data_IF_488328588576
#
_entry.id   IF_488328588576
#
_cell.length_a   1.000
_cell.length_b   1.000
_cell.length_c   1.000
_cell.angle_alpha   90.00
_cell.angle_beta   90.00
_cell.angle_gamma   90.00
#
_symmetry.space_group_name_H-M   'P 1'
#
loop_
_entity.id
_entity.type
_entity.pdbx_description
1 polymer ?
#
# COMPACT_ATOMS: atom_id res chain seq x y z
N UNK A 1 3.53 21.11 -0.65
CA UNK A 1 2.22 22.15 -0.84
C UNK A 1 1.24 21.34 -0.16
N UNK A 2 0.81 20.17 -0.41
CA UNK A 2 0.00 18.93 0.20
C UNK A 2 -0.45 18.70 1.31
N UNK A 3 0.62 19.01 2.23
CA UNK A 3 0.77 19.05 3.55
C UNK A 3 0.11 20.22 4.48
N UNK A 4 0.54 21.43 3.73
CA UNK A 4 -0.01 22.70 4.56
C UNK A 4 -1.50 22.86 4.15
N UNK A 5 -2.12 22.40 3.15
CA UNK A 5 -3.68 22.27 2.63
C UNK A 5 -4.20 21.40 3.90
N UNK A 6 -3.81 20.25 3.87
CA UNK A 6 -4.15 19.38 5.41
C UNK A 6 -4.01 20.62 7.21
N UNK A 7 -3.29 21.58 7.24
CA UNK A 7 -2.38 21.93 8.28
C UNK A 7 -3.50 23.10 8.20
N UNK A 8 -3.96 23.67 6.84
CA UNK A 8 -4.78 24.67 6.80
C UNK A 8 -6.04 24.46 7.69
N UNK A 9 -6.75 23.15 7.01
CA UNK A 9 -7.62 22.77 7.99
C UNK A 9 -7.82 22.07 9.25
N UNK A 10 -6.34 21.90 9.45
CA UNK A 10 -6.18 21.90 11.07
C UNK A 10 -6.18 23.19 12.47
N UNK A 11 -5.88 24.10 11.02
CA UNK A 11 -6.24 25.04 12.22
C UNK A 11 -6.94 26.21 11.69
N UNK A 12 -8.42 25.71 11.05
CA UNK A 12 -10.13 26.08 11.12
C UNK A 12 -10.09 26.81 9.57
N UNK A 13 -8.98 26.79 9.33
CA UNK A 13 -9.58 27.22 7.69
C UNK A 13 -10.56 26.83 6.81
N UNK A 14 -11.70 28.01 6.07
CA UNK A 14 -12.85 27.42 5.55
C UNK A 14 -12.22 26.80 4.32
N UNK A 15 -12.54 25.62 3.75
CA UNK A 15 -13.12 25.37 2.60
C UNK A 15 -12.75 26.60 1.35
N UNK A 16 -13.20 27.68 1.19
CA UNK A 16 -13.34 28.73 0.49
C UNK A 16 -12.22 29.25 0.51
N UNK A 17 -11.36 29.96 1.79
CA UNK A 17 -10.55 29.99 2.04
C UNK A 17 -9.04 29.61 1.34
N UNK A 18 -9.30 27.88 1.64
CA UNK A 18 -8.53 27.11 0.96
C UNK A 18 -8.26 27.23 -0.65
N UNK A 19 -9.57 26.49 -1.18
CA UNK A 19 -9.71 27.44 -2.62
C UNK A 19 -9.29 28.58 -3.10
N UNK A 20 -9.38 29.39 -2.80
CA UNK A 20 -8.96 30.89 -3.24
C UNK A 20 -7.51 31.12 -2.94
N UNK A 21 -6.70 30.55 -1.71
CA UNK A 21 -5.11 29.88 -1.79
C UNK A 21 -4.95 29.05 -2.73
N UNK A 22 -5.04 28.11 -2.87
CA UNK A 22 -4.29 27.10 -4.18
C UNK A 22 -4.76 26.86 -5.07
N UNK A 23 -6.39 27.11 -5.82
CA UNK A 23 -7.26 26.66 -6.43
C UNK A 23 -7.15 25.32 -6.99
N UNK A 24 -7.12 24.47 -6.20
CA UNK A 24 -7.39 23.58 -6.29
C UNK A 24 -9.00 22.85 -5.71
N UNK A 25 -9.55 22.08 -6.99
CA UNK A 25 -11.07 22.60 -7.15
C UNK A 25 -11.58 21.95 -5.47
N UNK A 26 -12.70 22.40 -5.28
CA UNK A 26 -13.34 22.21 -4.04
C UNK A 26 -13.47 20.57 -3.92
N UNK A 27 -13.74 19.69 -4.83
CA UNK A 27 -14.34 18.43 -4.70
C UNK A 27 -13.25 17.91 -3.95
N UNK A 28 -11.77 18.17 -4.19
CA UNK A 28 -10.76 17.19 -3.94
C UNK A 28 -9.98 17.63 -2.62
N UNK A 29 -10.52 19.15 -2.32
CA UNK A 29 -10.60 19.89 -0.76
C UNK A 29 -10.83 19.42 0.21
N UNK A 30 -12.42 19.11 -0.12
CA UNK A 30 -13.16 18.31 0.92
C UNK A 30 -13.09 17.17 1.36
N UNK A 31 -12.32 16.22 0.46
CA UNK A 31 -11.82 14.84 0.50
C UNK A 31 -10.46 14.86 1.43
N UNK A 32 -9.72 16.04 1.06
CA UNK A 32 -8.91 16.28 2.71
C UNK A 32 -9.14 16.60 4.16
N UNK A 33 -10.21 17.51 3.79
CA UNK A 33 -10.92 17.78 4.74
C UNK A 33 -11.22 16.71 5.75
N UNK A 34 -12.23 15.99 4.92
CA UNK A 34 -12.92 14.83 5.07
C UNK A 34 -12.20 13.92 6.30
N UNK A 35 -10.43 13.62 5.87
CA UNK A 35 -9.69 12.98 5.94
C UNK A 35 -9.28 13.32 7.39
N UNK A 36 -8.98 14.98 7.39
CA UNK A 36 -8.65 15.24 8.72
C UNK A 36 -9.40 15.50 10.00
N UNK A 37 -10.83 15.67 9.59
CA UNK A 37 -11.71 15.13 10.50
C UNK A 37 -12.09 13.82 11.25
N UNK A 38 -11.09 12.76 10.45
CA UNK A 38 -11.28 11.63 10.97
C UNK A 38 -10.48 11.49 11.35
N UNK A 39 -9.21 12.23 11.42
CA UNK A 39 -7.98 12.43 12.30
C UNK A 39 -7.98 12.99 13.61
N UNK A 40 -9.35 13.64 13.68
CA UNK A 40 -9.47 14.55 15.07
C UNK A 40 -10.45 13.89 15.96
N UNK A 41 -10.81 12.75 15.02
CA UNK A 41 -12.30 11.78 15.70
C UNK A 41 -11.15 10.89 16.33
N UNK A 42 -10.34 10.14 15.64
CA UNK A 42 -9.43 9.55 16.36
C UNK A 42 -8.90 9.67 17.07
N UNK A 43 -8.00 10.76 17.24
CA UNK A 43 -7.65 11.36 18.46
C UNK A 43 -8.03 11.51 19.51
N UNK A 44 -9.62 11.16 19.74
CA UNK A 44 -10.49 11.37 20.90
C UNK A 44 -11.36 10.02 20.88
N UNK A 45 -10.49 8.76 20.33
CA UNK A 45 -10.85 7.86 20.92
C UNK A 45 -9.43 7.00 21.37
N UNK A 46 -9.99 5.87 22.66
CA UNK A 46 -9.17 5.53 23.45
C UNK A 46 -9.44 3.79 22.86
N UNK A 47 -8.06 3.05 23.13
CA UNK A 47 -7.48 1.23 22.31
C UNK A 47 -8.82 0.97 22.81
N UNK A 48 -9.70 0.86 23.55
CA UNK A 48 -10.47 0.02 23.60
C UNK A 48 -11.40 0.41 23.18
N UNK A 49 -11.78 1.72 21.96
CA UNK A 49 -13.04 1.91 21.69
C UNK A 49 -12.71 1.89 20.49
N UNK A 50 -11.77 1.06 19.77
CA UNK A 50 -11.27 0.49 18.01
C UNK A 50 -12.02 -0.76 17.93
N UNK A 51 -12.69 -0.93 17.05
CA UNK A 51 -13.70 -2.31 16.61
C UNK A 51 -13.31 -2.11 15.19
N UNK A 52 -14.04 -3.63 14.99
CA UNK A 52 -13.73 -4.19 13.20
C UNK A 52 -14.40 -2.86 12.14
N UNK A 53 -15.64 -2.02 12.83
CA UNK A 53 -16.01 -1.16 11.59
C UNK A 53 -15.57 0.16 11.67
N UNK A 54 -15.30 0.78 12.75
CA UNK A 54 -14.34 1.94 12.64
C UNK A 54 -12.44 1.74 12.27
N UNK A 55 -12.24 0.80 12.58
CA UNK A 55 -10.70 0.78 11.49
C UNK A 55 -11.08 0.17 10.43
N UNK A 56 -12.42 -0.76 9.88
CA UNK A 56 -12.41 -0.37 8.60
C UNK A 56 -12.59 0.46 7.75
N UNK A 57 -13.60 1.43 8.56
CA UNK A 57 -13.95 3.19 8.25
C UNK A 57 -12.56 3.74 7.87
N UNK A 58 -11.78 3.82 8.72
CA UNK A 58 -10.47 4.29 8.82
C UNK A 58 -9.42 3.80 7.41
N UNK A 59 -9.13 2.77 7.71
CA UNK A 59 -8.23 1.77 6.40
C UNK A 59 -8.72 2.67 5.60
N UNK A 60 -10.62 2.22 4.87
CA UNK A 60 -11.25 2.48 3.73
C UNK A 60 -10.98 4.38 3.14
N UNK A 61 -10.85 5.41 4.26
CA UNK A 61 -9.69 6.36 3.55
C UNK A 61 -8.74 6.37 4.08
N UNK A 62 -7.72 4.98 3.33
CA UNK A 62 -6.40 5.27 3.39
C UNK A 62 -5.96 5.89 4.62
N UNK A 63 -6.00 5.68 5.43
CA UNK A 63 -5.00 6.08 6.84
C UNK A 63 -3.76 4.37 7.38
N UNK A 64 -2.84 4.99 7.21
CA UNK A 64 -2.11 3.50 7.11
C UNK A 64 -2.40 3.35 8.83
N UNK A 65 -1.80 1.94 9.11
CA UNK A 65 -1.49 1.63 10.33
C UNK A 65 -0.56 2.52 11.39
N UNK A 66 0.46 3.18 11.07
CA UNK A 66 1.40 4.30 11.37
C UNK A 66 0.60 5.51 11.61
N UNK A 67 -0.07 6.20 10.99
CA UNK A 67 -0.43 7.11 10.99
C UNK A 67 -1.74 7.15 12.24
N UNK A 68 -2.95 5.85 11.88
CA UNK A 68 -3.34 5.79 13.37
C UNK A 68 -2.81 5.78 14.14
N UNK A 69 -1.75 4.75 14.64
CA UNK A 69 -1.26 4.68 16.20
C UNK A 69 -0.79 6.06 16.18
N UNK A 70 -0.06 6.82 15.79
CA UNK A 70 0.35 7.85 15.90
C UNK A 70 -0.27 9.22 16.45
N UNK A 71 -1.42 9.06 16.05
CA UNK A 71 -3.03 9.49 16.87
C UNK A 71 -3.42 9.23 17.95
N UNK A 72 -2.85 8.14 18.09
CA UNK A 72 -3.76 7.48 19.42
C UNK A 72 -2.24 7.28 20.45
N UNK A 73 -1.24 7.68 20.00
CA UNK A 73 -0.04 7.47 20.55
C UNK A 73 0.03 5.85 21.20
N UNK A 74 0.05 5.28 19.98
CA UNK A 74 0.33 3.54 20.40
C UNK A 74 1.88 3.18 19.43
N UNK A 75 2.06 2.30 19.29
CA UNK A 75 2.82 1.93 18.69
C UNK A 75 2.17 1.21 17.28
N UNK A 76 2.65 1.64 16.02
CA UNK A 76 2.19 0.70 14.72
C UNK A 76 2.50 -0.69 14.58
N UNK A 77 2.81 -1.59 15.58
CA UNK A 77 3.03 -2.89 15.51
C UNK A 77 1.93 -3.29 16.62
N UNK A 78 1.57 -2.60 17.86
CA UNK A 78 0.22 -2.66 18.43
C UNK A 78 -1.08 -2.93 17.83
N UNK A 79 -1.07 -1.57 17.01
CA UNK A 79 -2.58 -1.25 16.44
C UNK A 79 -2.72 -1.99 15.04
N UNK A 80 -1.65 -2.45 14.61
CA UNK A 80 -1.63 -3.70 13.90
C UNK A 80 -2.08 -5.39 13.84
N UNK A 81 -1.92 -5.30 15.30
CA UNK A 81 -1.72 -6.69 15.68
C UNK A 81 -3.16 -6.79 16.03
N UNK A 82 -3.96 -5.60 16.86
CA UNK A 82 -5.23 -5.22 17.32
C UNK A 82 -6.72 -5.23 16.02
N UNK A 83 -6.20 -4.91 14.72
CA UNK A 83 -6.67 -4.82 13.68
C UNK A 83 -6.35 -6.22 12.93
N UNK A 84 -5.88 -7.18 13.00
CA UNK A 84 -5.38 -8.47 12.32
C UNK A 84 -6.65 -9.40 13.53
N UNK A 85 -6.44 -8.97 14.80
CA UNK A 85 -7.30 -9.85 15.35
C UNK A 85 -8.58 -9.42 15.35
N UNK A 86 -9.03 -8.84 15.01
CA UNK A 86 -10.76 -8.21 14.59
C UNK A 86 -10.92 -8.62 12.75
N UNK A 87 -10.02 -9.39 12.07
CA UNK A 87 -9.96 -9.56 10.84
C UNK A 87 -10.65 -8.73 9.92
N UNK A 88 -9.67 -7.44 10.39
CA UNK A 88 -9.97 -6.27 9.28
C UNK A 88 -8.38 -6.35 8.74
N UNK A 89 -8.31 -6.78 7.55
CA UNK A 89 -7.16 -7.07 6.30
C UNK A 89 -7.83 -6.34 4.94
N UNK A 90 -6.78 -5.65 4.13
CA UNK A 90 -7.22 -5.60 2.29
C UNK A 90 -7.78 -6.45 2.01
N UNK A 91 -8.35 -6.63 1.03
CA UNK A 91 -8.39 -7.26 -0.38
C UNK A 91 -8.02 -6.58 -1.11
N UNK A 92 -7.85 -7.44 -2.13
CA UNK A 92 -6.68 -7.36 -3.60
C UNK A 92 -7.68 -7.22 -4.02
N UNK A 93 -7.93 -6.51 -5.49
CA UNK A 93 -8.64 -6.52 -6.93
C UNK A 93 -7.58 -6.41 -8.12
N UNK A 94 -8.38 -6.91 -9.19
CA UNK A 94 -7.58 -6.74 -10.57
C UNK A 94 -7.70 -5.21 -11.21
N UNK A 95 -7.24 -5.22 -11.89
CA UNK A 95 -6.87 -3.78 -12.94
C UNK A 95 -7.26 -4.62 -14.42
N UNK A 96 -8.79 -4.57 -14.82
CA UNK A 96 -9.33 -5.94 -15.93
C UNK A 96 -9.88 -4.64 -17.00
N UNK A 97 -9.40 -3.09 -17.20
CA UNK A 97 -9.56 -2.28 -18.14
C UNK A 97 -11.28 -2.38 -18.56
N UNK A 98 -12.13 -3.28 -18.12
CA UNK A 98 -13.75 -3.12 -17.64
C UNK A 98 -14.42 -2.88 -17.08
N UNK A 99 -13.91 -2.70 -15.72
CA UNK A 99 -14.98 -2.52 -14.18
C UNK A 99 -15.86 -3.93 -14.34
N UNK A 100 -15.09 -5.22 -14.19
CA UNK A 100 -15.19 -6.34 -14.17
C UNK A 100 -17.02 -6.82 -14.68
N UNK A 101 -16.66 -6.57 -16.44
CA UNK A 101 -17.35 -6.64 -17.40
C UNK A 101 -17.34 -8.03 -17.78
N UNK A 102 -15.91 -8.56 -17.92
CA UNK A 102 -15.49 -9.26 -18.38
C UNK A 102 -14.40 -9.83 -17.55
N UNK A 103 -14.20 -11.48 -17.04
CA UNK A 103 -12.88 -11.88 -17.04
C UNK A 103 -11.64 -11.80 -17.19
N UNK A 104 -10.90 -11.25 -15.69
CA UNK A 104 -9.36 -10.89 -16.57
C UNK A 104 -8.45 -12.40 -15.98
N UNK A 105 -7.70 -12.41 -16.28
CA UNK A 105 -6.71 -13.87 -16.13
C UNK A 105 -4.92 -13.09 -15.54
N UNK A 106 -5.28 -12.16 -15.85
CA UNK A 106 -3.90 -10.97 -15.53
C UNK A 106 -4.40 -10.76 -13.91
N UNK A 107 -3.07 -11.36 -13.23
CA UNK A 107 -3.07 -10.75 -12.10
C UNK A 107 -2.24 -9.58 -11.61
N UNK A 108 -2.58 -8.01 -12.03
CA UNK A 108 -2.83 -6.93 -12.07
C UNK A 108 -2.99 -6.56 -10.86
N UNK A 109 -2.86 -6.11 -9.86
CA UNK A 109 -3.60 -5.73 -8.42
C UNK A 109 -2.94 -4.53 -7.88
N UNK A 110 -4.00 -4.22 -6.91
CA UNK A 110 -4.27 -3.09 -5.74
C UNK A 110 -4.82 -3.55 -4.55
N UNK A 111 -4.55 -3.15 -3.29
CA UNK A 111 -5.04 -2.95 -2.08
C UNK A 111 -6.49 -2.44 -2.00
N UNK A 112 -7.37 -2.34 -1.15
CA UNK A 112 -8.42 -1.60 -0.96
C UNK A 112 -9.12 -2.66 0.52
N UNK A 113 -9.94 -1.75 1.39
CA UNK A 113 -10.40 -2.54 2.31
C UNK A 113 -12.13 -2.40 1.39
N UNK A 114 -12.16 -3.19 0.99
CA UNK A 114 -13.88 -3.46 0.27
C UNK A 114 -13.54 -5.25 1.08
N UNK A 115 -15.02 -5.88 0.42
CA UNK A 115 -15.29 -7.30 0.85
C UNK A 115 -14.60 -8.41 0.19
N UNK A 116 -14.78 -8.85 -0.99
CA UNK A 116 -14.00 -9.89 -1.63
C UNK A 116 -12.74 -9.34 -2.11
N UNK A 117 -11.97 -10.21 -2.31
CA UNK A 117 -10.49 -10.63 -2.52
C UNK A 117 -10.28 -11.45 -3.82
N UNK A 118 -9.91 -10.65 -4.52
CA UNK A 118 -9.59 -11.53 -6.33
C UNK A 118 -8.26 -11.88 -6.26
N UNK A 119 -7.68 -12.14 -5.00
CA UNK A 119 -5.77 -12.22 -5.60
C UNK A 119 -6.51 -13.10 -5.75
N UNK A 120 -6.83 -14.59 -5.32
CA UNK A 120 -6.57 -15.95 -5.65
C UNK A 120 -5.28 -16.78 -5.32
N UNK A 121 -4.86 -16.56 -4.55
CA UNK A 121 -3.04 -17.06 -4.50
C UNK A 121 -2.94 -18.47 -4.82
N UNK A 122 -2.07 -18.76 -5.80
CA UNK A 122 -1.59 -20.12 -6.13
C UNK A 122 -0.78 -20.87 -4.95
N UNK A 123 -0.42 -22.43 -5.00
CA UNK A 123 -0.04 -22.72 -4.32
C UNK A 123 1.54 -23.45 -4.68
N UNK A 124 1.60 -22.72 -5.91
CA UNK A 124 3.15 -22.49 -6.03
C UNK A 124 4.19 -22.27 -5.38
N UNK A 125 5.49 -22.63 -5.28
CA UNK A 125 6.41 -21.77 -4.93
C UNK A 125 6.92 -20.73 -5.55
N UNK A 126 6.71 -19.41 -4.54
CA UNK A 126 6.80 -18.07 -5.21
C UNK A 126 7.71 -17.51 -4.36
N UNK A 127 8.52 -16.64 -5.20
CA UNK A 127 9.32 -15.87 -5.15
C UNK A 127 8.90 -14.12 -5.08
N UNK A 128 8.66 -13.43 -4.01
CA UNK A 128 8.36 -12.06 -3.95
C UNK A 128 9.81 -10.76 -4.38
N UNK A 129 10.03 -10.02 -5.24
CA UNK A 129 10.88 -9.31 -5.64
C UNK A 129 10.13 -7.51 -4.89
N UNK A 130 11.01 -6.87 -4.17
CA UNK A 130 10.51 -5.62 -3.51
C UNK A 130 11.09 -4.79 -4.81
N UNK A 131 10.30 -3.64 -5.22
CA UNK A 131 10.80 -2.66 -6.58
C UNK A 131 11.60 -1.55 -5.76
N UNK A 132 11.57 -0.98 -5.91
CA UNK A 132 12.22 0.81 -5.11
C UNK A 132 11.30 1.61 -5.40
N UNK A 133 10.47 2.08 -5.76
CA UNK A 133 9.50 2.62 -5.51
C UNK A 133 10.10 4.26 -6.75
N UNK A 134 8.93 5.02 -6.52
CA UNK A 134 9.66 6.38 -7.23
C UNK A 134 10.99 6.60 -7.40
N UNK A 135 11.39 6.64 -8.46
CA UNK A 135 12.88 7.03 -9.18
C UNK A 135 13.12 8.25 -8.88
N UNK A 136 14.03 8.27 -7.83
CA UNK A 136 15.22 9.94 -7.56
C UNK A 136 16.71 9.71 -7.61
N UNK A 137 17.70 10.83 -7.75
CA UNK A 137 18.94 10.71 -7.78
C UNK A 137 19.44 10.03 -6.89
N UNK A 138 20.22 9.23 -7.28
CA UNK A 138 21.00 8.08 -6.50
C UNK A 138 20.02 6.49 -6.40
N UNK A 139 18.80 6.94 -6.82
CA UNK A 139 17.82 5.41 -7.53
C UNK A 139 17.49 5.49 -8.07
N UNK A 140 17.78 5.20 -9.59
CA UNK A 140 17.17 5.54 -10.83
C UNK A 140 16.74 4.21 -11.47
N UNK A 141 16.61 4.12 -12.10
CA UNK A 141 16.40 2.65 -13.02
C UNK A 141 17.23 1.61 -13.47
N UNK A 142 18.72 2.07 -12.92
CA UNK A 142 19.41 0.45 -12.45
C UNK A 142 18.88 -0.59 -11.67
N UNK A 143 17.81 -0.22 -10.64
CA UNK A 143 17.34 -0.62 -9.64
C UNK A 143 16.33 -1.67 -10.42
N UNK A 144 14.97 -0.56 -11.27
CA UNK A 144 14.56 -1.57 -11.72
C UNK A 144 14.74 -2.40 -12.60
N UNK A 145 16.07 -2.40 -13.52
CA UNK A 145 16.51 -3.17 -14.14
C UNK A 145 17.07 -4.56 -13.37
N UNK A 146 17.70 -4.61 -12.42
CA UNK A 146 18.20 -5.43 -11.11
C UNK A 146 16.68 -6.16 -11.03
N UNK A 147 15.50 -5.60 -10.90
CA UNK A 147 13.92 -6.05 -10.06
C UNK A 147 13.53 -7.06 -11.40
N UNK A 148 13.44 -6.29 -12.22
CA UNK A 148 13.21 -7.33 -13.90
C UNK A 148 13.95 -8.58 -13.70
N UNK A 149 15.13 -8.77 -14.21
CA UNK A 149 16.07 -9.74 -13.94
C UNK A 149 15.83 -10.59 -12.78
N UNK A 150 15.59 -9.99 -11.23
CA UNK A 150 14.82 -11.11 -10.69
C UNK A 150 14.19 -11.88 -10.97
N UNK A 151 12.91 -11.43 -11.68
CA UNK A 151 11.75 -12.25 -11.63
C UNK A 151 11.69 -12.80 -12.97
N UNK A 152 12.62 -12.44 -14.09
CA UNK A 152 12.53 -13.14 -15.14
C UNK A 152 13.21 -14.85 -15.22
N UNK A 153 14.56 -14.86 -13.71
CA UNK A 153 15.60 -15.40 -13.62
C UNK A 153 14.53 -16.59 -12.82
N UNK A 154 14.19 -15.74 -11.68
CA UNK A 154 13.26 -16.66 -10.59
C UNK A 154 12.03 -17.42 -11.56
N UNK A 155 11.41 -16.48 -12.52
CA UNK A 155 10.13 -17.57 -13.51
C UNK A 155 11.41 -18.27 -14.24
N UNK A 156 12.06 -18.27 -14.70
CA UNK A 156 13.02 -19.51 -15.58
C UNK A 156 13.37 -20.87 -14.94
N UNK A 157 13.76 -20.24 -13.41
CA UNK A 157 13.80 -21.52 -12.46
C UNK A 157 12.71 -22.00 -12.03
N UNK A 158 11.36 -21.73 -12.19
CA UNK A 158 10.49 -22.62 -12.27
C UNK A 158 9.01 -21.85 -10.77
N UNK A 159 9.90 -20.87 -10.53
CA UNK A 159 8.98 -20.46 -8.91
C UNK A 159 7.49 -19.52 -9.97
N UNK A 160 6.95 -18.94 -8.96
CA UNK A 160 5.91 -18.08 -9.25
C UNK A 160 6.21 -17.21 -8.89
N UNK A 161 6.71 -15.84 -9.68
CA UNK A 161 6.95 -14.68 -9.08
C UNK A 161 6.21 -13.34 -9.04
N UNK A 162 6.16 -12.95 -8.01
CA UNK A 162 5.49 -11.44 -7.29
C UNK A 162 6.25 -10.25 -7.65
N UNK A 163 6.28 -9.50 -7.92
CA UNK A 163 6.62 -8.51 -8.07
C UNK A 163 5.20 -6.87 -7.35
N UNK A 164 5.88 -5.85 -6.75
CA UNK A 164 5.68 -5.18 -5.51
C UNK A 164 6.07 -4.21 -6.04
N UNK A 165 6.10 -3.03 -6.45
CA UNK A 165 6.33 -1.66 -6.95
C UNK A 165 5.41 -0.83 -6.56
N UNK A 166 5.09 0.73 -7.24
CA UNK A 166 4.56 1.21 -7.37
C UNK A 166 5.13 2.62 -8.31
N UNK A 167 6.02 2.49 -9.39
CA UNK A 167 6.45 3.81 -9.93
C UNK A 167 5.89 2.82 -11.17
N UNK A 168 5.13 4.34 -11.70
CA UNK A 168 4.52 3.93 -13.47
C UNK A 168 5.23 4.06 -14.13
N UNK A 169 6.65 4.44 -14.23
CA UNK A 169 7.66 4.52 -15.36
C UNK A 169 8.60 3.32 -15.43
N UNK A 170 8.21 2.45 -14.95
CA UNK A 170 9.40 1.27 -14.67
C UNK A 170 8.48 0.17 -15.44
N UNK A 171 9.66 -0.91 -15.81
CA UNK A 171 9.19 -2.10 -16.22
C UNK A 171 8.98 -3.38 -15.71
N UNK A 172 9.65 -3.32 -14.37
CA UNK A 172 8.83 -3.99 -13.47
C UNK A 172 7.78 -3.99 -13.16
N UNK A 173 6.96 -2.38 -13.06
CA UNK A 173 5.48 -2.73 -13.61
C UNK A 173 4.34 -3.03 -14.36
N UNK A 174 5.25 -3.43 -15.10
CA UNK A 174 4.25 -3.99 -16.42
C UNK A 174 4.19 -5.54 -16.03
N UNK A 175 2.90 -5.98 -16.47
CA UNK A 175 2.15 -6.78 -15.91
C UNK A 175 2.70 -8.36 -16.52
N UNK A 176 3.56 -8.40 -17.88
CA UNK A 176 4.00 -9.40 -18.14
C UNK A 176 5.41 -9.72 -17.76
N UNK A 177 6.25 -8.95 -17.26
CA UNK A 177 7.27 -9.24 -16.26
C UNK A 177 7.32 -10.10 -14.69
N UNK A 178 6.41 -10.29 -14.84
CA UNK A 178 6.12 -11.31 -13.12
C UNK A 178 4.50 -12.08 -13.28
N UNK A 179 4.51 -12.94 -12.72
CA UNK A 179 3.24 -13.52 -12.71
C UNK A 179 2.22 -13.20 -11.81
N UNK A 180 2.52 -12.24 -11.36
CA UNK A 180 1.34 -11.40 -10.36
C UNK A 180 2.05 -9.77 -9.81
N UNK A 181 1.51 -8.89 -10.22
CA UNK A 181 1.57 -7.78 -10.03
C UNK A 181 1.43 -7.26 -9.43
N UNK A 182 1.90 -6.60 -7.89
CA UNK A 182 1.17 -5.83 -6.89
C UNK A 182 1.32 -4.11 -7.45
N UNK A 183 0.87 -3.38 -7.42
CA UNK A 183 0.99 -2.02 -7.55
C UNK A 183 0.80 -1.24 -6.53
N UNK A 184 1.56 -1.57 -5.55
CA UNK A 184 1.54 -1.02 -3.92
C UNK A 184 2.55 -0.56 -3.33
N UNK A 185 2.37 0.69 -2.33
CA UNK A 185 2.77 0.98 -1.98
C UNK A 185 4.55 0.20 -1.31
N UNK A 186 5.65 1.15 -1.63
CA UNK A 186 6.68 0.09 -0.43
C UNK A 186 6.90 0.53 1.04
N UNK A 187 5.59 -0.48 1.55
CA UNK A 187 6.15 0.25 2.98
C UNK A 187 5.83 -0.96 3.96
N UNK A 188 6.01 -1.32 5.24
CA UNK A 188 6.35 -2.28 5.72
C UNK A 188 4.73 -3.03 6.08
N UNK A 189 3.67 -2.04 6.08
CA UNK A 189 2.52 -2.38 6.29
C UNK A 189 2.13 -3.63 4.84
N UNK A 190 2.11 -2.68 3.73
CA UNK A 190 1.83 -3.18 2.71
C UNK A 190 2.29 -4.51 2.10
N UNK A 191 3.91 -4.50 2.45
CA UNK A 191 4.10 -5.87 1.94
C UNK A 191 4.06 -6.80 2.93
N UNK A 192 3.91 -6.34 4.01
CA UNK A 192 3.05 -8.18 5.23
C UNK A 192 1.98 -7.66 4.79
N UNK A 193 1.35 -7.34 4.38
CA UNK A 193 -0.51 -7.71 3.91
C UNK A 193 -0.30 -8.29 2.62
N UNK A 194 0.37 -8.68 1.62
CA UNK A 194 0.75 -9.48 0.33
C UNK A 194 1.57 -10.56 0.50
N UNK A 195 2.22 -10.23 1.98
CA UNK A 195 3.44 -11.59 3.01
C UNK A 195 2.00 -12.49 3.37
N UNK A 196 1.08 -12.02 4.03
CA UNK A 196 0.07 -12.61 4.72
C UNK A 196 -0.60 -13.61 4.16
N UNK A 197 -1.15 -13.00 2.52
CA UNK A 197 -1.76 -13.73 1.53
C UNK A 197 -1.36 -14.25 0.90
N UNK A 198 -0.13 -14.36 0.16
CA UNK A 198 0.84 -14.91 -0.78
C UNK A 198 1.48 -15.96 -0.42
N UNK A 199 2.05 -15.51 1.15
CA UNK A 199 2.76 -16.88 1.54
C UNK A 199 4.15 -16.97 1.17
N UNK A 200 4.79 -16.12 0.22
CA UNK A 200 6.10 -16.37 -0.68
C UNK A 200 6.84 -17.36 0.33
N UNK A 201 7.96 -18.36 -0.59
CA UNK A 201 8.70 -18.79 0.00
C UNK A 201 10.22 -18.17 0.02
N UNK A 202 10.10 -17.32 -0.35
CA UNK A 202 11.63 -16.02 -0.69
C UNK A 202 10.81 -14.18 -0.72
N UNK A 203 11.76 -13.83 -0.43
CA UNK A 203 11.35 -12.51 -0.34
C UNK A 203 12.83 -11.85 -0.83
N UNK A 204 12.90 -11.11 -2.23
CA UNK A 204 14.56 -10.60 -2.91
C UNK A 204 13.96 -8.99 -2.13
N UNK A 205 15.13 -8.09 -1.29
CA UNK A 205 15.04 -6.66 -1.12
C UNK A 205 15.86 -5.95 -1.53
N UNK A 206 17.28 -6.37 -1.75
CA UNK A 206 18.38 -5.93 -1.91
C UNK A 206 18.66 -5.32 -3.69
N UNK A 207 17.32 -5.77 -4.51
CA UNK A 207 17.47 -5.05 -5.94
C UNK A 207 16.73 -4.33 -5.86
N UNK A 208 15.72 -3.21 -5.18
CA UNK A 208 15.05 -2.45 -5.49
C UNK A 208 15.92 -1.11 -5.05
N UNK A 209 16.76 -1.23 -3.94
CA UNK A 209 17.67 0.02 -3.95
C UNK A 209 17.33 0.25 -1.89
N UNK A 210 17.50 1.00 -1.60
CA UNK A 210 17.45 1.40 -0.26
C UNK A 210 15.44 1.45 0.26
N UNK A 211 14.86 1.84 -0.57
CA UNK A 211 13.29 1.37 -0.36
C UNK A 211 13.46 0.16 0.75
N UNK A 212 13.42 -1.34 -0.05
CA UNK A 212 13.11 -2.59 0.28
C UNK A 212 14.45 -2.97 1.52
N UNK A 213 15.71 -2.30 1.40
CA UNK A 213 16.36 -3.01 2.55
C UNK A 213 16.58 -1.92 3.58
N UNK A 214 15.45 -0.84 3.90
CA UNK A 214 15.45 0.03 4.83
C UNK A 214 14.19 -1.04 5.49
N UNK A 215 13.66 -1.57 4.83
CA UNK A 215 12.46 -2.97 5.33
C UNK A 215 12.75 -4.24 6.00
N UNK A 216 14.20 -4.50 5.26
CA UNK A 216 14.59 -6.11 5.32
C UNK A 216 14.80 -6.68 6.81
N UNK A 217 15.00 -5.80 7.91
CA UNK A 217 15.00 -6.10 9.57
C UNK A 217 13.29 -6.21 9.77
N UNK A 218 12.69 -5.21 9.83
CA UNK A 218 11.07 -5.03 10.19
C UNK A 218 10.86 -6.17 9.39
N UNK A 219 11.06 -6.71 8.36
CA UNK A 219 10.22 -7.84 7.72
C UNK A 219 10.62 -9.45 8.47
N UNK A 220 12.26 -9.31 8.71
CA UNK A 220 12.34 -10.36 9.23
C UNK A 220 11.60 -10.95 10.98
N UNK A 221 12.13 -9.85 11.73
CA UNK A 221 10.99 -9.72 12.54
C UNK A 221 9.58 -9.51 12.59
N UNK A 222 9.23 -9.90 11.75
CA UNK A 222 7.37 -9.75 12.07
C UNK A 222 6.73 -10.97 12.07
#
# INVERSE_FOLDING_TARGET
>A
RIWYVADAFRHGFTLDEVFAATNIDRWFLVQIEDIINTENQIKTLGFGDLNADNIRSFKRKGLSDLRIANLMGISQKQFRKHRWNLGVTPVYKRVDTCAAEFESDTAYMYSTYDEECESNPSNRDKIMVIGGGPNRIGQGIEFDYCCVHAALAMREDGYETIMVNCNPETVSTDYDTSDRLYFEPITLEDVLEIVRTEKPKGIIVQYGGQTPLKLARALEEA
#
